data_IF_221928135720
#
_entry.id   IF_221928135720
#
_cell.length_a   1.000
_cell.length_b   1.000
_cell.length_c   1.000
_cell.angle_alpha   90.00
_cell.angle_beta   90.00
_cell.angle_gamma   90.00
#
_symmetry.space_group_name_H-M   'P 1'
#
loop_
_entity.id
_entity.type
_entity.pdbx_description
1 polymer ?
#
# COMPACT_ATOMS: atom_id res chain seq x y z
N UNK A 1 11.52 25.00 17.64
CA UNK A 1 9.98 25.10 17.79
C UNK A 1 9.41 23.89 17.62
N UNK A 2 9.47 23.26 18.88
CA UNK A 2 8.69 21.73 18.40
C UNK A 2 7.36 21.91 18.49
N UNK A 3 6.66 20.85 16.97
CA UNK A 3 5.22 21.36 16.85
C UNK A 3 4.48 21.25 17.95
N UNK A 4 3.11 22.51 18.10
CA UNK A 4 2.17 22.14 18.67
C UNK A 4 1.40 21.58 19.12
N UNK A 5 1.14 20.13 18.40
CA UNK A 5 0.39 19.00 18.08
C UNK A 5 1.56 17.94 18.72
N UNK A 6 2.73 17.80 18.29
CA UNK A 6 3.43 17.08 18.58
C UNK A 6 4.05 17.33 20.26
N UNK A 7 4.11 18.31 21.10
CA UNK A 7 3.79 18.43 22.23
C UNK A 7 2.57 18.09 23.25
N UNK A 8 1.46 17.53 22.13
CA UNK A 8 0.11 17.44 22.94
C UNK A 8 0.13 15.49 23.08
N UNK A 9 0.96 15.36 22.06
CA UNK A 9 1.08 13.41 21.87
C UNK A 9 2.28 13.43 22.82
N UNK A 10 3.38 13.86 23.07
CA UNK A 10 3.87 13.65 24.23
C UNK A 10 3.69 13.22 25.24
N UNK A 11 2.63 14.62 25.77
CA UNK A 11 1.92 14.61 27.16
C UNK A 11 0.74 13.28 27.32
N UNK A 12 0.41 12.91 26.07
CA UNK A 12 -0.61 11.86 26.21
C UNK A 12 -0.61 10.61 26.24
N UNK A 13 0.79 10.72 25.21
CA UNK A 13 2.06 9.18 26.04
C UNK A 13 2.40 8.61 26.96
N UNK A 14 3.10 10.03 27.83
CA UNK A 14 3.57 10.01 29.62
C UNK A 14 2.52 9.48 30.00
N UNK A 15 1.26 10.28 30.20
CA UNK A 15 -0.18 9.87 30.67
C UNK A 15 -0.37 8.42 30.79
N UNK A 16 -0.75 7.52 29.66
CA UNK A 16 -1.02 6.47 29.24
C UNK A 16 0.27 5.64 29.69
N UNK A 17 1.63 5.71 29.85
CA UNK A 17 2.51 5.03 30.22
C UNK A 17 2.59 4.53 32.13
N UNK A 18 2.46 6.03 32.99
CA UNK A 18 2.05 6.30 34.20
C UNK A 18 0.65 5.06 34.00
N UNK A 19 -0.57 5.69 33.62
CA UNK A 19 -1.97 4.88 33.47
C UNK A 19 -1.25 3.30 33.68
N UNK A 20 -0.54 2.93 32.74
CA UNK A 20 -0.01 1.24 32.39
C UNK A 20 1.10 0.78 33.88
N UNK A 21 1.49 1.43 34.44
CA UNK A 21 2.62 1.56 35.35
C UNK A 21 1.68 1.14 36.85
N UNK A 22 0.08 1.42 37.06
CA UNK A 22 -0.54 1.04 37.68
C UNK A 22 -1.49 0.46 38.25
N UNK A 23 -2.23 0.05 36.66
CA UNK A 23 -3.11 -1.02 35.75
C UNK A 23 -2.61 -2.42 36.41
N UNK A 24 -2.96 -2.96 37.25
CA UNK A 24 -2.91 -4.42 37.57
C UNK A 24 -4.24 -5.51 36.34
N UNK A 25 -4.75 -5.02 35.65
CA UNK A 25 -6.06 -5.50 34.92
C UNK A 25 -5.05 -6.04 33.64
N UNK A 26 -5.29 -7.30 33.66
CA UNK A 26 -4.46 -7.55 32.00
C UNK A 26 -5.43 -6.94 31.01
N UNK A 27 -6.67 -7.10 30.88
CA UNK A 27 -7.71 -6.56 29.54
C UNK A 27 -7.25 -4.72 29.69
N UNK A 28 -7.28 -4.08 30.68
CA UNK A 28 -6.99 -2.61 30.69
C UNK A 28 -5.41 -2.63 29.96
N UNK A 29 -4.24 -3.61 30.58
CA UNK A 29 -3.46 -2.87 30.16
C UNK A 29 -3.09 -3.44 28.78
N UNK A 30 -4.14 -4.22 28.02
CA UNK A 30 -3.52 -4.63 26.96
C UNK A 30 -4.23 -3.39 26.18
N UNK A 31 -5.05 -2.53 26.33
CA UNK A 31 -5.67 -1.53 25.47
C UNK A 31 -4.68 -0.51 25.98
N UNK A 32 -4.19 -0.24 26.96
CA UNK A 32 -3.35 0.45 27.05
C UNK A 32 -2.09 0.67 26.55
N UNK A 33 -1.56 -0.42 26.23
CA UNK A 33 -0.54 -0.94 25.45
C UNK A 33 -0.78 -0.91 24.01
N UNK A 34 -2.07 -0.88 23.59
CA UNK A 34 -2.09 -0.12 22.38
C UNK A 34 -1.96 0.90 21.83
N UNK A 35 -2.94 2.05 23.02
CA UNK A 35 -2.75 3.55 22.78
C UNK A 35 -1.61 3.73 22.93
N UNK A 36 -0.28 3.47 23.34
CA UNK A 36 0.99 3.83 23.62
C UNK A 36 1.47 3.55 22.72
N UNK A 37 1.21 2.92 21.99
CA UNK A 37 2.11 2.13 20.54
C UNK A 37 1.18 3.51 19.65
N UNK A 38 0.18 3.65 19.56
CA UNK A 38 -0.51 4.53 18.56
C UNK A 38 0.04 5.86 19.21
N UNK A 39 0.28 6.19 20.49
CA UNK A 39 0.54 7.51 20.35
C UNK A 39 2.12 7.66 20.00
N UNK A 40 3.07 6.60 20.23
CA UNK A 40 4.50 6.90 19.77
C UNK A 40 4.34 6.14 17.88
N UNK A 41 3.75 6.05 17.66
CA UNK A 41 3.42 5.92 16.08
C UNK A 41 3.28 7.38 15.57
N UNK A 42 2.22 8.16 16.12
CA UNK A 42 1.92 9.28 15.61
C UNK A 42 2.75 10.79 16.30
N UNK A 43 3.70 10.47 17.46
CA UNK A 43 4.93 10.97 17.40
C UNK A 43 6.07 11.21 16.46
N UNK A 44 6.41 10.00 16.09
CA UNK A 44 7.40 9.34 15.28
C UNK A 44 7.43 10.13 13.94
N UNK A 45 5.53 9.99 13.62
CA UNK A 45 5.03 10.60 12.10
C UNK A 45 5.24 12.58 12.56
N UNK A 46 4.82 12.72 13.29
CA UNK A 46 4.88 13.99 13.83
C UNK A 46 6.29 14.54 13.84
N UNK A 47 7.23 13.90 14.21
CA UNK A 47 8.69 14.45 14.40
C UNK A 47 9.24 14.21 12.99
N UNK A 48 8.93 13.27 12.19
CA UNK A 48 9.31 12.92 10.68
C UNK A 48 8.86 13.49 9.88
N UNK A 49 7.81 14.56 9.66
CA UNK A 49 6.83 15.09 8.83
C UNK A 49 7.05 16.89 8.99
N UNK A 50 8.09 17.40 8.29
CA UNK A 50 7.62 18.99 7.85
C UNK A 50 6.95 18.37 6.39
N UNK A 51 5.88 18.16 6.87
CA UNK A 51 4.45 18.30 5.54
C UNK A 51 3.15 17.11 5.84
N UNK A 52 2.13 17.69 5.72
CA UNK A 52 1.28 16.37 5.44
C UNK A 52 1.03 15.70 4.56
N UNK A 53 0.98 14.35 4.40
CA UNK A 53 -0.37 14.07 4.20
C UNK A 53 0.14 11.92 3.67
N UNK A 54 -1.13 11.68 4.23
CA UNK A 54 -0.84 9.90 4.29
C UNK A 54 0.02 9.15 3.94
N UNK A 55 0.30 8.19 4.62
CA UNK A 55 0.30 6.68 4.42
C UNK A 55 0.43 6.05 5.76
N UNK A 56 -1.55 5.79 5.97
CA UNK A 56 -1.64 4.16 6.41
C UNK A 56 -1.97 3.45 5.24
N UNK A 57 -0.43 2.25 4.94
CA UNK A 57 -1.41 1.21 4.17
C UNK A 57 -0.72 0.07 4.86
N UNK A 58 -1.93 -0.41 5.53
CA UNK A 58 -1.45 -1.99 6.29
C UNK A 58 -1.10 -2.96 5.06
N UNK A 59 -0.57 -3.82 5.20
CA UNK A 59 -0.35 -5.01 4.08
C UNK A 59 -1.39 -6.08 3.52
N UNK A 60 -2.40 -5.15 3.09
CA UNK A 60 -3.36 -6.27 2.30
C UNK A 60 -3.81 -4.86 1.03
N UNK A 61 -3.37 -4.09 0.82
CA UNK A 61 -3.76 -3.32 -0.31
C UNK A 61 -2.61 -3.46 -1.50
N UNK A 62 -2.29 -3.81 -2.51
CA UNK A 62 -1.77 -3.76 -3.67
C UNK A 62 -0.59 -2.86 -3.84
N UNK A 63 0.47 -3.29 -3.34
CA UNK A 63 1.18 -1.97 -3.40
C UNK A 63 1.26 -1.48 -5.30
N UNK A 64 0.60 -0.79 -5.76
CA UNK A 64 0.36 -0.37 -7.07
C UNK A 64 1.76 0.36 -7.55
N UNK A 65 2.74 0.61 -6.75
CA UNK A 65 3.89 1.38 -7.22
C UNK A 65 4.69 -0.29 -7.48
N UNK A 66 5.05 -1.59 -6.68
CA UNK A 66 5.46 -2.21 -6.99
C UNK A 66 4.94 -3.41 -7.82
N UNK A 67 3.55 -3.57 -8.34
CA UNK A 67 3.14 -4.15 -9.13
C UNK A 67 3.52 -3.20 -10.33
N UNK A 68 3.13 -2.03 -10.73
CA UNK A 68 3.29 -0.90 -11.78
C UNK A 68 5.19 -1.44 -12.31
N UNK A 69 6.15 -1.35 -11.80
CA UNK A 69 7.59 -1.52 -12.01
C UNK A 69 7.43 -3.04 -11.88
N UNK A 70 6.97 -3.79 -11.27
CA UNK A 70 6.71 -5.72 -11.72
C UNK A 70 6.87 -5.92 -13.29
N UNK A 71 5.45 -4.88 -13.93
CA UNK A 71 4.93 -5.29 -15.33
C UNK A 71 5.99 -4.37 -16.01
N UNK A 72 6.37 -3.05 -15.76
CA UNK A 72 7.41 -2.72 -16.58
C UNK A 72 8.48 -3.08 -16.77
N UNK A 73 8.65 -4.06 -16.35
CA UNK A 73 9.82 -5.15 -16.12
C UNK A 73 10.09 -6.33 -17.26
N UNK A 74 8.76 -6.50 -17.41
CA UNK A 74 8.16 -8.30 -17.97
C UNK A 74 8.58 -7.74 -19.32
N UNK A 75 9.65 -8.67 -20.13
CA UNK A 75 9.40 -8.60 -21.80
C UNK A 75 8.05 -8.37 -21.96
N UNK A 76 7.98 -8.08 -23.63
CA UNK A 76 6.62 -8.29 -24.39
C UNK A 76 5.81 -9.41 -24.87
N UNK A 77 6.92 -10.57 -24.27
CA UNK A 77 6.15 -11.76 -24.50
C UNK A 77 5.18 -11.96 -22.90
N UNK A 78 6.31 -11.82 -21.97
CA UNK A 78 5.08 -12.36 -20.83
C UNK A 78 4.05 -11.12 -20.38
N UNK A 79 3.91 -9.94 -21.03
CA UNK A 79 3.38 -8.99 -21.00
C UNK A 79 2.05 -9.22 -21.96
N UNK A 80 2.24 -10.04 -22.93
CA UNK A 80 1.33 -10.62 -24.15
C UNK A 80 0.41 -11.91 -23.14
N UNK A 81 1.91 -12.56 -22.95
CA UNK A 81 0.81 -13.48 -21.80
C UNK A 81 -0.39 -13.09 -20.98
N UNK A 82 0.06 -12.11 -20.39
CA UNK A 82 -0.66 -12.03 -19.34
C UNK A 82 -2.01 -10.96 -20.09
N UNK A 83 -2.04 -10.48 -20.92
CA UNK A 83 -2.82 -9.33 -21.46
C UNK A 83 -3.60 -11.20 -22.15
N UNK A 84 -3.58 -12.17 -22.54
CA UNK A 84 -4.54 -13.22 -23.51
C UNK A 84 -5.08 -13.76 -21.75
N UNK A 85 -4.43 -13.89 -20.65
CA UNK A 85 -4.31 -14.58 -19.51
C UNK A 85 -5.65 -13.82 -18.84
N UNK A 86 -5.83 -12.53 -18.77
CA UNK A 86 -6.96 -11.42 -18.59
C UNK A 86 -7.67 -11.56 -19.03
N UNK A 87 -7.92 -12.12 -20.37
CA UNK A 87 -8.78 -11.60 -21.51
C UNK A 87 -8.77 -10.54 -21.89
N UNK A 88 -7.95 -9.38 -21.81
CA UNK A 88 -8.26 -7.86 -22.00
C UNK A 88 -8.69 -7.38 -23.51
N UNK A 89 -9.75 -7.01 -23.86
CA UNK A 89 -10.50 -6.34 -25.01
C UNK A 89 -9.44 -5.49 -25.55
N UNK A 90 -9.22 -6.24 -26.94
CA UNK A 90 -9.00 -5.31 -27.93
C UNK A 90 -9.15 -3.53 -27.95
N UNK A 91 -8.01 -2.94 -27.91
CA UNK A 91 -8.58 -1.60 -28.51
C UNK A 91 -7.95 -0.82 -26.95
N UNK A 92 -8.19 -1.39 -25.72
CA UNK A 92 -7.30 -0.96 -24.36
C UNK A 92 -6.10 -0.82 -24.43
N UNK A 93 -5.63 -1.64 -24.60
CA UNK A 93 -4.26 -1.56 -24.28
C UNK A 93 -3.31 -1.20 -25.77
N UNK A 94 -2.71 -0.18 -25.54
CA UNK A 94 -1.85 0.28 -26.62
C UNK A 94 -0.92 -1.20 -27.62
N UNK A 95 -0.97 -1.03 -28.69
CA UNK A 95 0.13 -1.83 -29.34
C UNK A 95 1.34 -2.28 -29.13
N UNK A 96 2.03 -3.24 -29.60
CA UNK A 96 3.24 -3.90 -28.65
C UNK A 96 4.57 -2.15 -29.33
N UNK A 97 4.64 -1.73 -30.39
CA UNK A 97 5.01 -0.55 -30.64
C UNK A 97 5.19 0.77 -29.70
N UNK A 98 3.90 0.31 -28.59
CA UNK A 98 4.04 1.50 -27.67
C UNK A 98 4.53 1.28 -26.66
N UNK A 99 5.22 2.37 -25.90
CA UNK A 99 6.16 2.55 -24.96
C UNK A 99 5.26 1.41 -23.59
N UNK A 100 6.26 0.29 -23.28
CA UNK A 100 5.91 -0.32 -22.34
C UNK A 100 5.36 0.17 -21.13
N UNK A 101 5.64 1.25 -20.43
CA UNK A 101 5.35 2.32 -19.46
C UNK A 101 3.26 2.28 -20.04
N UNK A 102 3.16 2.95 -20.66
CA UNK A 102 1.78 3.72 -21.52
C UNK A 102 0.93 2.12 -21.40
N UNK A 103 1.45 1.18 -22.13
CA UNK A 103 0.79 -0.55 -22.25
C UNK A 103 0.53 -0.67 -20.99
N UNK A 104 1.03 -0.58 -19.58
CA UNK A 104 1.08 -0.70 -18.47
C UNK A 104 0.15 0.24 -17.32
N UNK A 105 0.28 1.59 -17.39
CA UNK A 105 -0.60 2.28 -17.47
C UNK A 105 -2.03 2.14 -18.03
N UNK A 106 -2.53 1.52 -19.00
CA UNK A 106 -3.54 1.29 -19.63
C UNK A 106 -3.72 -0.05 -19.33
N UNK A 107 -3.79 -0.72 -18.89
CA UNK A 107 -3.66 -2.23 -18.21
C UNK A 107 -4.10 -1.79 -16.58
N UNK A 108 -3.35 -0.89 -16.03
CA UNK A 108 -4.09 -1.19 -14.82
C UNK A 108 -5.14 -0.07 -14.62
N UNK A 109 -5.17 0.90 -15.81
CA UNK A 109 -6.57 1.41 -15.99
C UNK A 109 -7.53 0.79 -16.13
N UNK A 110 -7.64 0.29 -17.13
CA UNK A 110 -8.48 -1.29 -16.96
C UNK A 110 -9.27 -1.88 -16.06
N UNK A 111 -8.09 -2.45 -15.47
CA UNK A 111 -8.17 -3.49 -14.25
C UNK A 111 -9.37 -2.85 -13.31
N UNK A 112 -9.00 -1.14 -13.27
CA UNK A 112 -9.40 -0.33 -12.22
C UNK A 112 -11.28 0.32 -12.59
N UNK A 113 -11.43 0.17 -14.08
CA UNK A 113 -12.59 -0.28 -14.63
C UNK A 113 -13.98 -0.52 -14.04
N UNK A 114 -15.35 -0.40 -14.24
CA UNK A 114 -16.04 -1.24 -13.87
C UNK A 114 -16.15 -2.67 -14.79
N UNK A 115 -15.71 -2.43 -15.39
CA UNK A 115 -15.43 -3.94 -16.79
C UNK A 115 -14.31 -4.46 -16.54
N UNK A 116 -13.21 -3.85 -16.00
CA UNK A 116 -11.92 -4.63 -15.21
C UNK A 116 -11.71 -5.93 -14.39
N UNK A 117 -10.80 -6.69 -14.14
CA UNK A 117 -10.20 -7.41 -13.72
C UNK A 117 -9.95 -7.58 -12.21
N UNK A 118 -10.16 -6.24 -11.71
CA UNK A 118 -9.00 -5.76 -10.55
C UNK A 118 -7.98 -5.84 -10.63
N UNK A 119 -6.90 -5.00 -9.69
CA UNK A 119 -6.01 -5.32 -9.72
C UNK A 119 -5.01 -6.66 -8.74
N UNK A 120 -5.70 -7.19 -7.99
CA UNK A 120 -5.51 -8.24 -7.29
C UNK A 120 -5.12 -9.26 -8.65
N UNK A 121 -6.43 -9.69 -9.61
CA UNK A 121 -6.23 -10.51 -10.57
C UNK A 121 -4.80 -10.18 -11.37
N UNK A 122 -4.73 -9.70 -11.72
CA UNK A 122 -3.41 -8.83 -12.22
C UNK A 122 -2.24 -9.26 -11.81
N UNK A 123 -2.22 -9.23 -10.01
CA UNK A 123 -0.95 -9.67 -9.58
C UNK A 123 -1.54 -11.13 -9.46
N UNK A 124 -2.18 -11.93 -9.39
CA UNK A 124 -2.00 -13.49 -8.90
C UNK A 124 -1.95 -14.06 -10.24
N UNK A 125 -2.18 -13.49 -11.41
CA UNK A 125 -1.70 -14.31 -13.16
C UNK A 125 -0.33 -13.51 -13.26
N UNK A 126 0.06 -12.63 -13.17
CA UNK A 126 1.36 -12.27 -13.10
C UNK A 126 2.44 -12.88 -11.97
N UNK A 127 1.82 -13.26 -11.11
CA UNK A 127 2.77 -14.46 -10.38
C UNK A 127 2.94 -15.70 -10.96
N UNK A 128 2.05 -16.14 -10.87
CA UNK A 128 1.71 -17.50 -12.23
C UNK A 128 2.95 -17.50 -13.29
N UNK A 129 3.26 -16.41 -14.12
CA UNK A 129 3.46 -16.30 -14.86
C UNK A 129 5.09 -16.30 -15.00
N UNK A 130 5.23 -15.63 -13.86
CA UNK A 130 6.63 -15.85 -13.11
C UNK A 130 7.34 -16.60 -12.70
N UNK A 131 6.19 -17.14 -11.90
CA UNK A 131 6.86 -18.73 -11.37
C UNK A 131 7.21 -19.68 -12.42
N UNK A 132 6.16 -19.70 -13.22
CA UNK A 132 5.95 -20.88 -14.39
C UNK A 132 7.03 -20.50 -15.37
N UNK A 133 7.85 -19.69 -15.56
CA UNK A 133 8.97 -19.60 -16.43
C UNK A 133 10.18 -20.53 -16.29
#
# INVERSE_FOLDING_TARGET
>A
MNSPALEIWQKKLDFLQQQEAITADPSIKFQLIQEIQECKRKIAELQGTRQPTQTANPSGAIDRLKLRRTLQSLTVADFSDLIYALNVPAGFIPPPQAAQASRVDALLTWAQSPTGRGLEEIQNILTEIIENR
#
